data_IF_117530546572
#
_entry.id   IF_117530546572
#
_cell.length_a   1.000
_cell.length_b   1.000
_cell.length_c   1.000
_cell.angle_alpha   90.00
_cell.angle_beta   90.00
_cell.angle_gamma   90.00
#
_symmetry.space_group_name_H-M   'P 1'
#
loop_
_entity.id
_entity.type
_entity.pdbx_description
1 polymer ?
#
# COMPACT_ATOMS: atom_id res chain seq x y z
N UNK A 1 12.66 -9.00 -21.82
CA UNK A 1 11.48 -8.94 -21.03
C UNK A 1 10.00 -9.09 -21.61
N UNK A 2 9.71 -10.59 -20.78
CA UNK A 2 8.28 -10.99 -21.31
C UNK A 2 6.93 -9.89 -21.09
N UNK A 3 6.39 -9.67 -22.40
CA UNK A 3 4.74 -9.34 -22.22
C UNK A 3 4.20 -9.07 -21.08
N UNK A 4 4.03 -10.30 -20.37
CA UNK A 4 2.97 -10.79 -19.39
C UNK A 4 3.36 -10.05 -17.93
N UNK A 5 5.02 -9.82 -17.77
CA UNK A 5 5.37 -9.02 -16.78
C UNK A 5 5.30 -7.73 -16.74
N UNK A 6 5.41 -7.19 -17.86
CA UNK A 6 5.44 -5.86 -18.17
C UNK A 6 4.05 -5.21 -17.01
N UNK A 7 2.97 -6.09 -18.63
CA UNK A 7 1.35 -6.12 -17.80
C UNK A 7 1.07 -6.23 -16.36
N UNK A 8 1.87 -7.25 -15.85
CA UNK A 8 1.69 -7.60 -14.66
C UNK A 8 2.29 -6.30 -13.60
N UNK A 9 3.20 -5.78 -14.06
CA UNK A 9 3.73 -5.13 -13.32
C UNK A 9 2.86 -3.59 -13.80
N UNK A 10 2.09 -3.10 -14.47
CA UNK A 10 1.25 -1.87 -14.39
C UNK A 10 -0.24 -2.38 -13.98
N UNK A 11 -0.84 -3.39 -14.32
CA UNK A 11 -1.69 -3.70 -13.84
C UNK A 11 -2.02 -4.17 -12.16
N UNK A 12 -0.92 -5.03 -11.39
CA UNK A 12 -0.95 -5.71 -10.49
C UNK A 12 -1.18 -4.27 -9.41
N UNK A 13 -2.19 -4.11 -8.32
CA UNK A 13 -1.73 -3.10 -7.81
C UNK A 13 -1.26 -3.91 -6.65
N UNK A 14 -0.08 -2.98 -5.60
CA UNK A 14 0.65 -3.22 -4.86
C UNK A 14 -0.01 -3.74 -3.29
N UNK A 15 -1.29 -2.61 -2.94
CA UNK A 15 -2.30 -2.64 -1.93
C UNK A 15 -3.46 -3.20 -2.83
N UNK A 16 -4.35 -3.14 -1.13
CA UNK A 16 -5.79 -3.59 -1.28
C UNK A 16 -6.49 -2.65 -2.87
N UNK A 17 -7.58 -3.46 -3.32
CA UNK A 17 -8.49 -2.50 -4.15
C UNK A 17 -9.55 -1.65 -3.31
N UNK A 18 -10.06 -0.68 -3.83
CA UNK A 18 -10.60 0.22 -3.32
C UNK A 18 -11.89 -0.65 -2.64
N UNK A 19 -12.62 -1.69 -3.29
CA UNK A 19 -13.66 -2.63 -2.90
C UNK A 19 -13.50 -3.32 -1.80
N UNK A 20 -11.74 -3.79 -1.82
CA UNK A 20 -11.35 -4.65 -0.91
C UNK A 20 -11.33 -3.66 0.34
N UNK A 21 -10.85 -2.17 0.45
CA UNK A 21 -10.91 -1.23 1.58
C UNK A 21 -12.25 -1.27 2.22
N UNK A 22 -13.73 -1.18 1.16
CA UNK A 22 -14.71 -0.57 1.34
C UNK A 22 -15.47 -2.13 2.59
N UNK A 23 -15.21 -3.21 1.80
CA UNK A 23 -15.87 -4.06 2.44
C UNK A 23 -15.39 -5.36 3.02
N UNK A 24 -13.84 -5.23 2.84
CA UNK A 24 -13.27 -6.37 4.03
C UNK A 24 -12.59 -5.87 4.92
N UNK A 25 -11.38 -4.35 4.39
CA UNK A 25 -11.37 -4.27 5.80
C UNK A 25 -12.45 -3.72 6.51
N UNK A 26 -13.24 -2.75 6.18
CA UNK A 26 -14.31 -1.80 6.98
C UNK A 26 -15.32 -2.42 7.01
N UNK A 27 -15.02 -4.19 7.59
CA UNK A 27 -15.82 -5.40 7.50
C UNK A 27 -16.95 -4.79 8.78
N UNK A 28 -18.32 -5.29 9.13
CA UNK A 28 -19.12 -5.63 9.98
C UNK A 28 -18.81 -6.27 11.73
N UNK A 29 -18.08 -6.94 11.50
CA UNK A 29 -17.56 -7.78 12.31
C UNK A 29 -16.35 -7.15 13.13
N UNK A 30 -15.29 -6.70 12.63
CA UNK A 30 -13.87 -5.87 13.36
C UNK A 30 -14.68 -4.43 13.43
N UNK A 31 -15.85 -3.95 12.39
CA UNK A 31 -15.95 -2.20 12.54
C UNK A 31 -17.82 -2.15 12.35
N UNK A 32 -18.69 -2.86 13.26
CA UNK A 32 -20.08 -2.65 13.15
C UNK A 32 -20.34 -1.44 13.26
N UNK A 33 -19.95 -0.06 13.86
CA UNK A 33 -20.41 1.18 13.81
C UNK A 33 -19.86 1.68 13.02
N UNK A 34 -20.82 3.12 12.37
CA UNK A 34 -20.28 4.13 11.44
C UNK A 34 -18.84 4.53 11.87
N UNK A 35 -18.74 5.19 13.13
CA UNK A 35 -17.96 5.97 14.08
C UNK A 35 -16.85 4.92 13.94
N UNK A 36 -16.66 3.34 14.64
CA UNK A 36 -15.60 2.75 14.11
C UNK A 36 -14.60 2.48 12.87
N UNK A 37 -15.68 1.98 12.19
CA UNK A 37 -15.07 2.46 10.69
C UNK A 37 -14.65 3.57 10.07
N UNK A 38 -14.97 4.88 10.28
CA UNK A 38 -14.43 6.23 10.40
C UNK A 38 -13.05 6.41 11.28
N UNK A 39 -13.08 5.80 12.15
CA UNK A 39 -11.62 5.80 13.04
C UNK A 39 -10.80 5.00 12.27
N UNK A 40 -11.00 4.09 11.76
CA UNK A 40 -10.18 3.14 11.16
C UNK A 40 -9.71 3.32 9.91
N UNK A 41 -10.86 4.00 9.21
CA UNK A 41 -10.52 4.41 7.81
C UNK A 41 -9.29 5.84 7.91
N UNK A 42 -9.52 6.76 9.07
CA UNK A 42 -8.30 7.50 8.81
C UNK A 42 -7.36 7.06 9.64
N UNK A 43 -6.92 5.78 10.10
CA UNK A 43 -5.51 5.04 10.93
C UNK A 43 -5.01 4.37 9.49
N UNK A 44 -5.96 3.85 8.65
CA UNK A 44 -5.58 3.31 7.19
C UNK A 44 -4.72 4.12 6.55
N UNK A 45 -5.81 5.41 6.34
CA UNK A 45 -5.48 6.90 5.59
C UNK A 45 -3.82 7.25 6.06
N UNK A 46 -3.63 7.26 7.44
CA UNK A 46 -2.61 7.76 8.06
C UNK A 46 -1.12 6.90 7.96
N UNK A 47 -1.19 5.64 7.74
CA UNK A 47 -0.33 4.21 7.42
C UNK A 47 -0.13 4.86 6.23
N UNK A 48 -0.98 5.05 4.91
CA UNK A 48 -0.39 5.14 3.84
C UNK A 48 0.67 6.38 3.62
N UNK A 49 -0.08 7.59 4.49
CA UNK A 49 0.63 8.80 4.61
C UNK A 49 2.11 8.42 4.72
N UNK A 50 1.96 8.22 5.80
CA UNK A 50 3.53 7.95 6.54
C UNK A 50 4.30 7.19 5.64
N UNK A 51 4.44 5.98 4.82
CA UNK A 51 4.50 5.20 3.95
C UNK A 51 4.99 6.14 2.66
N UNK A 52 3.87 7.33 2.15
CA UNK A 52 4.01 8.09 1.02
C UNK A 52 5.20 8.80 1.63
N UNK A 53 5.55 9.41 2.77
CA UNK A 53 6.36 10.10 3.24
C UNK A 53 8.12 9.70 2.84
N UNK A 54 8.04 8.30 3.69
CA UNK A 54 9.00 7.91 4.08
C UNK A 54 9.26 7.21 1.96
N UNK A 55 8.74 6.84 1.44
CA UNK A 55 8.85 6.29 0.14
C UNK A 55 9.56 7.68 -0.83
N UNK A 56 8.90 8.80 -0.32
CA UNK A 56 9.55 9.69 -1.36
C UNK A 56 11.14 10.58 -0.62
N UNK A 57 11.50 10.15 0.34
CA UNK A 57 12.67 9.99 1.24
C UNK A 57 13.65 8.86 0.20
N UNK A 58 12.59 8.13 0.31
CA UNK A 58 13.94 6.28 -0.18
C UNK A 58 13.88 6.82 -1.67
N UNK A 59 13.37 7.72 -2.13
CA UNK A 59 13.36 8.21 -3.85
C UNK A 59 14.53 9.08 -4.29
N UNK A 60 14.69 10.15 -2.64
CA UNK A 60 15.97 11.33 -2.70
C UNK A 60 17.09 10.09 -3.05
N UNK A 61 17.20 9.53 -1.79
CA UNK A 61 18.76 8.46 -1.74
C UNK A 61 18.77 8.09 -2.81
N UNK A 62 18.07 7.22 -3.68
CA UNK A 62 18.54 6.37 -4.59
C UNK A 62 18.69 7.37 -5.65
N UNK A 63 17.92 8.66 -6.11
CA UNK A 63 18.89 9.45 -7.18
C UNK A 63 19.76 9.92 -6.68
N UNK A 64 20.33 10.20 -5.45
CA UNK A 64 21.54 11.17 -4.98
C UNK A 64 22.95 9.73 -5.35
N UNK A 65 22.38 8.75 -4.98
CA UNK A 65 23.46 7.06 -5.12
C UNK A 65 23.32 6.82 -6.57
N UNK A 66 22.95 7.31 -7.18
CA UNK A 66 22.90 6.84 -8.71
C UNK A 66 23.66 8.39 -9.68
N UNK A 67 23.41 9.32 -8.79
CA UNK A 67 24.33 10.68 -9.43
C UNK A 67 25.51 10.33 -9.31
N UNK A 68 26.00 10.17 -7.42
CA UNK A 68 27.62 9.68 -7.08
C UNK A 68 27.56 8.39 -8.01
N UNK A 69 27.32 7.39 -8.39
CA UNK A 69 27.74 6.28 -9.04
C UNK A 69 28.13 6.92 -10.94
N UNK A 70 26.99 7.88 -11.28
CA UNK A 70 27.23 8.77 -12.19
C UNK A 70 28.95 9.50 -12.77
N UNK A 71 29.06 10.11 -11.29
CA UNK A 71 30.29 11.08 -11.00
C UNK A 71 30.95 9.96 -11.12
N UNK A 72 31.58 8.70 -10.22
CA UNK A 72 32.40 7.99 -9.72
C UNK A 72 32.89 7.05 -11.75
N UNK A 73 31.82 6.93 -12.58
CA UNK A 73 31.98 6.44 -13.85
C UNK A 73 32.70 7.48 -14.70
N UNK A 74 32.17 8.68 -14.83
CA UNK A 74 33.03 9.72 -15.54
C UNK A 74 34.16 10.20 -15.00
N UNK A 75 34.59 9.56 -13.70
CA UNK A 75 36.31 10.21 -13.17
C UNK A 75 37.22 9.08 -13.70
N UNK A 76 36.49 7.45 -13.53
CA UNK A 76 36.57 6.49 -14.39
C UNK A 76 37.40 6.52 -15.58
N UNK A 77 36.63 7.23 -16.75
CA UNK A 77 36.65 6.65 -17.95
C UNK A 77 37.53 7.87 -18.11
N UNK A 78 37.38 9.20 -17.50
CA UNK A 78 38.98 10.23 -17.69
C UNK A 78 40.09 9.74 -17.68
N UNK A 79 40.11 8.80 -16.30
CA UNK A 79 41.46 8.35 -15.82
C UNK A 79 41.97 6.94 -16.97
N UNK A 80 40.59 6.10 -17.49
CA UNK A 80 41.24 5.36 -18.30
C UNK A 80 41.99 5.36 -19.84
N UNK A 81 41.63 6.64 -20.20
CA UNK A 81 42.07 7.67 -21.34
C UNK A 81 44.07 7.50 -21.06
N UNK A 82 44.17 7.80 -20.19
CA UNK A 82 45.87 7.91 -19.67
C UNK A 82 46.68 6.41 -20.08
N UNK A 83 45.99 5.07 -20.47
CA UNK A 83 46.32 3.94 -20.40
C UNK A 83 46.18 3.33 -21.94
N UNK A 84 46.78 2.69 -22.46
CA UNK A 84 46.99 2.10 -23.35
C UNK A 84 45.65 1.21 -23.28
N UNK A 85 45.15 0.61 -24.72
CA UNK A 85 43.99 -0.85 -24.50
C UNK A 85 44.19 -1.85 -24.33
N UNK A 86 44.39 -2.77 -23.39
CA UNK A 86 44.50 -3.89 -23.25
C UNK A 86 45.84 -4.27 -22.39
N UNK A 87 46.26 -2.77 -21.79
CA UNK A 87 47.28 -2.97 -21.02
C UNK A 87 46.47 -3.02 -19.54
N UNK A 88 47.08 -4.13 -18.36
CA UNK A 88 46.01 -4.64 -17.29
C UNK A 88 45.43 -3.36 -16.65
N UNK A 89 46.30 -1.81 -16.51
CA UNK A 89 45.25 -0.66 -15.92
C UNK A 89 44.57 -0.79 -16.35
N UNK A 90 44.11 -0.72 -18.01
CA UNK A 90 42.99 0.02 -18.53
C UNK A 90 41.69 -1.02 -18.21
N UNK A 91 42.05 -2.62 -17.99
CA UNK A 91 41.42 -3.38 -18.08
C UNK A 91 40.73 -3.33 -16.58
N UNK A 92 41.44 -3.18 -15.58
CA UNK A 92 40.89 -2.76 -14.26
C UNK A 92 40.18 -1.84 -14.41
N UNK A 93 40.43 -0.83 -14.61
CA UNK A 93 39.83 0.27 -15.13
C UNK A 93 38.24 0.28 -15.84
N UNK A 94 38.66 -0.60 -16.85
CA UNK A 94 37.01 -1.03 -17.26
C UNK A 94 36.45 -1.92 -16.54
N UNK A 95 36.59 -2.91 -15.87
CA UNK A 95 36.00 -3.42 -14.75
C UNK A 95 35.32 -2.79 -14.05
N UNK A 96 36.16 -1.58 -13.42
CA UNK A 96 35.41 -1.00 -12.19
C UNK A 96 34.44 0.02 -12.89
N UNK A 97 34.94 0.15 -14.03
CA UNK A 97 33.15 1.64 -14.63
C UNK A 97 32.18 0.70 -14.68
N UNK A 98 32.00 -0.74 -15.63
CA UNK A 98 30.83 -1.75 -15.79
C UNK A 98 30.27 -1.96 -14.26
N UNK A 99 31.64 -2.49 -12.92
CA UNK A 99 30.88 -2.39 -11.30
C UNK A 99 30.00 -0.89 -11.16
N UNK A 100 30.13 0.06 -11.47
CA UNK A 100 29.81 1.39 -11.00
C UNK A 100 28.44 0.81 -12.02
N UNK A 101 28.62 1.06 -13.36
CA UNK A 101 26.84 0.92 -14.23
C UNK A 101 26.50 0.35 -13.65
N UNK A 102 26.22 -1.30 -13.21
CA UNK A 102 25.47 -2.21 -12.67
C UNK A 102 24.60 -1.21 -11.58
N UNK A 103 25.67 -0.90 -10.40
CA UNK A 103 25.51 -0.02 -9.29
C UNK A 103 24.14 1.10 -9.57
N UNK A 104 24.73 1.62 -10.52
CA UNK A 104 23.53 3.03 -11.38
C UNK A 104 22.64 2.36 -11.54
N UNK A 105 22.96 0.91 -12.39
CA UNK A 105 21.09 0.68 -12.93
C UNK A 105 20.67 -0.07 -11.23
N UNK A 106 20.99 -0.86 -10.82
CA UNK A 106 20.50 -0.90 -9.50
C UNK A 106 19.55 0.33 -9.31
N UNK A 107 20.00 1.09 -9.04
CA UNK A 107 19.49 2.45 -8.44
C UNK A 107 18.32 2.68 -9.45
N UNK A 108 18.11 2.68 -10.60
CA UNK A 108 17.35 2.92 -11.42
C UNK A 108 16.31 1.88 -11.33
N UNK A 109 16.80 0.76 -11.14
CA UNK A 109 15.02 0.03 -10.76
C UNK A 109 14.12 0.15 -10.23
N UNK A 110 15.29 0.67 -8.26
CA UNK A 110 14.60 0.81 -7.13
C UNK A 110 13.72 1.74 -7.23
N UNK A 111 14.07 2.98 -8.39
CA UNK A 111 13.64 4.32 -7.99
C UNK A 111 12.04 3.94 -9.10
N UNK A 112 12.12 2.65 -9.78
CA UNK A 112 10.69 2.84 -10.48
C UNK A 112 9.99 1.92 -9.43
N UNK A 113 10.58 0.83 -8.99
CA UNK A 113 9.82 0.18 -7.50
C UNK A 113 9.28 1.45 -6.32
N UNK A 114 9.63 2.03 -6.04
CA UNK A 114 9.63 3.21 -5.28
C UNK A 114 8.00 4.19 -5.59
N UNK A 115 8.54 4.43 -6.71
CA UNK A 115 7.52 5.27 -7.56
C UNK A 115 6.30 4.68 -7.81
N UNK A 116 6.34 3.43 -8.22
CA UNK A 116 5.13 2.35 -8.30
C UNK A 116 4.24 2.54 -6.82
N UNK A 117 5.36 2.61 -6.06
CA UNK A 117 4.75 2.41 -4.15
C UNK A 117 3.83 4.10 -4.36
N UNK A 118 4.15 5.39 -4.09
CA UNK A 118 4.30 6.20 -4.43
C UNK A 118 3.23 6.43 -5.14
N UNK A 119 2.77 6.02 -6.14
CA UNK A 119 1.64 5.93 -6.78
C UNK A 119 0.44 5.30 -6.33
N UNK A 120 0.79 3.70 -5.76
CA UNK A 120 -0.35 2.90 -5.51
C UNK A 120 -0.69 3.84 -3.64
N UNK A 121 0.65 4.30 -3.24
CA UNK A 121 0.15 4.72 -1.95
C UNK A 121 -1.12 5.77 -1.68
N UNK A 122 -0.68 7.09 -3.28
CA UNK A 122 -1.63 7.98 -3.23
C UNK A 122 -2.60 7.43 -3.85
N UNK A 123 -3.18 6.32 -4.57
CA UNK A 123 -4.42 5.74 -4.43
C UNK A 123 -4.88 5.45 -3.10
N UNK A 124 -4.18 4.45 -2.75
CA UNK A 124 -5.41 4.55 -1.60
C UNK A 124 -5.65 5.13 -0.55
N UNK A 125 -4.98 6.00 -0.59
CA UNK A 125 -5.27 7.57 0.28
C UNK A 125 -6.35 8.12 -0.06
N UNK A 126 -6.64 8.06 -1.54
CA UNK A 126 -8.00 9.21 -2.28
C UNK A 126 -8.99 8.02 -1.95
N UNK A 127 -8.69 6.53 -1.73
CA UNK A 127 -10.11 5.60 -1.71
C UNK A 127 -10.59 5.84 -0.19
N UNK A 128 -9.05 5.74 1.04
CA UNK A 128 -9.63 5.93 2.22
C UNK A 128 -10.86 7.61 2.34
N UNK A 129 -10.21 8.84 2.08
CA UNK A 129 -10.63 9.75 1.58
C UNK A 129 -12.23 10.01 1.07
N UNK A 130 -12.23 8.99 0.06
CA UNK A 130 -13.41 8.90 -0.18
C UNK A 130 -15.10 8.53 0.51
N UNK A 131 -14.07 7.19 1.37
CA UNK A 131 -14.96 6.26 2.32
C UNK A 131 -15.40 7.13 3.87
N UNK A 132 -14.12 7.90 4.06
CA UNK A 132 -14.39 8.99 5.00
C UNK A 132 -15.52 9.86 4.89
N UNK A 133 -15.98 10.73 3.48
CA UNK A 133 -16.52 11.69 3.24
C UNK A 133 -17.62 10.97 3.22
N UNK A 134 -17.97 9.27 3.06
CA UNK A 134 -19.14 8.71 2.64
C UNK A 134 -19.68 7.89 4.20
N UNK A 135 -18.91 8.31 5.15
CA UNK A 135 -19.33 7.79 6.68
C UNK A 135 -19.52 8.93 7.58
N UNK A 136 -19.09 9.99 7.12
CA UNK A 136 -18.93 11.77 7.88
C UNK A 136 -20.65 11.76 8.34
N UNK A 137 -21.63 11.73 7.02
CA UNK A 137 -22.95 11.92 7.61
C UNK A 137 -23.78 10.92 8.25
N UNK A 138 -22.86 9.71 8.69
CA UNK A 138 -23.51 8.68 9.60
C UNK A 138 -23.15 8.76 10.63
N UNK A 139 -22.23 9.97 11.48
CA UNK A 139 -21.29 9.73 12.49
C UNK A 139 -22.04 10.44 13.54
N UNK A 140 -22.13 9.31 14.70
CA UNK A 140 -22.65 9.78 16.06
C UNK A 140 -21.83 10.43 17.09
N UNK A 141 -21.16 10.38 16.54
CA UNK A 141 -20.08 11.27 17.62
C UNK A 141 -19.03 11.83 16.88
N UNK A 142 -18.13 13.15 17.43
CA UNK A 142 -17.38 13.94 16.95
C UNK A 142 -16.37 13.23 16.59
N UNK A 143 -15.62 14.02 15.62
CA UNK A 143 -14.39 13.73 14.95
C UNK A 143 -13.09 14.20 15.28
N UNK A 144 -13.04 15.11 16.54
CA UNK A 144 -12.09 15.43 17.25
C UNK A 144 -11.54 14.40 18.11
N UNK A 145 -12.38 13.68 19.13
CA UNK A 145 -11.62 12.58 20.34
C UNK A 145 -12.51 11.30 19.60
N UNK A 146 -11.21 10.30 19.31
CA UNK A 146 -11.37 8.87 19.00
C UNK A 146 -12.22 8.05 19.95
N UNK A 147 -11.99 8.59 21.37
CA UNK A 147 -12.63 7.44 22.78
C UNK A 147 -14.28 7.44 22.59
N UNK A 148 -14.79 8.81 22.17
CA UNK A 148 -16.21 8.83 22.25
C UNK A 148 -17.03 8.24 21.77
N UNK A 149 -16.73 7.34 21.08
CA UNK A 149 -17.45 6.22 20.10
C UNK A 149 -17.40 5.00 20.84
N UNK A 150 -16.04 4.90 21.75
CA UNK A 150 -15.78 3.83 21.84
C UNK A 150 -16.59 2.26 22.44
N UNK A 151 -17.73 2.79 23.75
CA UNK A 151 -18.08 2.38 24.62
C UNK A 151 -19.09 1.89 23.69
N UNK A 152 -20.34 2.41 22.54
CA UNK A 152 -21.11 1.91 21.57
C UNK A 152 -20.51 1.22 20.55
N UNK A 153 -18.93 1.77 20.27
CA UNK A 153 -18.55 0.72 19.16
C UNK A 153 -18.03 -1.28 20.07
N UNK A 154 -17.86 -1.06 21.48
CA UNK A 154 -17.74 -2.50 22.20
C UNK A 154 -18.96 -3.12 21.89
N UNK A 155 -19.82 -2.68 22.30
CA UNK A 155 -21.10 -3.11 22.47
C UNK A 155 -21.61 -3.81 21.39
N UNK A 156 -21.69 -2.74 20.42
CA UNK A 156 -22.17 -3.35 19.46
C UNK A 156 -20.87 -4.51 18.78
N UNK A 157 -19.80 -4.65 18.99
CA UNK A 157 -18.92 -5.87 18.80
C UNK A 157 -18.91 -7.26 19.46
N UNK A 158 -19.44 -7.05 20.92
CA UNK A 158 -19.98 -7.91 21.42
C UNK A 158 -21.39 -8.35 21.19
N UNK A 159 -22.17 -8.20 20.24
CA UNK A 159 -23.36 -8.09 20.22
C UNK A 159 -23.25 -9.46 18.76
N UNK A 160 -22.60 -8.56 17.89
CA UNK A 160 -22.07 -9.40 16.64
C UNK A 160 -21.01 -10.61 16.76
N UNK A 161 -20.46 -10.93 18.17
CA UNK A 161 -19.67 -12.25 18.11
C UNK A 161 -20.80 -12.73 18.88
N UNK A 162 -21.74 -12.61 19.48
CA UNK A 162 -22.93 -13.24 20.22
C UNK A 162 -23.52 -14.25 19.52
N UNK A 163 -24.18 -13.07 17.90
CA UNK A 163 -25.12 -13.60 16.78
C UNK A 163 -24.43 -14.82 15.96
N UNK A 164 -22.65 -14.51 16.03
CA UNK A 164 -21.94 -15.64 15.07
C UNK A 164 -21.86 -16.69 15.57
N UNK A 165 -21.69 -16.93 17.16
CA UNK A 165 -22.04 -18.30 17.88
C UNK A 165 -22.73 -18.72 18.31
N UNK A 166 -24.23 -17.88 17.80
CA UNK A 166 -25.50 -18.85 17.95
C UNK A 166 -26.14 -18.90 16.73
N UNK A 167 -25.33 -18.32 15.66
CA UNK A 167 -25.31 -19.16 14.09
C UNK A 167 -24.82 -20.21 13.68
N UNK A 168 -23.46 -20.41 13.96
CA UNK A 168 -22.79 -21.44 13.49
C UNK A 168 -21.91 -22.43 14.51
N UNK A 169 -22.26 -22.35 16.11
CA UNK A 169 -22.02 -23.20 16.96
C UNK A 169 -20.60 -22.58 17.58
N UNK A 170 -20.12 -23.26 18.69
CA UNK A 170 -18.44 -23.06 19.15
C UNK A 170 -17.77 -24.58 18.71
N UNK A 171 -17.35 -25.05 17.97
CA UNK A 171 -16.47 -25.37 17.38
C UNK A 171 -14.76 -24.69 17.30
N UNK A 172 -14.95 -23.66 16.22
CA UNK A 172 -14.28 -23.00 16.08
C UNK A 172 -14.40 -21.59 15.21
N UNK A 173 -14.64 -20.56 16.22
CA UNK A 173 -15.07 -19.46 16.38
C UNK A 173 -14.35 -18.14 14.86
N UNK A 174 -12.63 -18.69 14.79
CA UNK A 174 -11.78 -18.15 14.00
C UNK A 174 -12.41 -18.46 12.56
N UNK A 175 -12.99 -19.71 12.28
CA UNK A 175 -13.17 -20.54 10.83
C UNK A 175 -14.77 -19.38 10.95
N UNK A 176 -15.61 -19.64 11.42
CA UNK A 176 -16.87 -18.91 11.66
C UNK A 176 -16.71 -17.59 11.03
N UNK A 177 -15.75 -16.56 11.66
CA UNK A 177 -15.85 -15.36 11.59
C UNK A 177 -15.08 -14.70 10.24
N UNK A 178 -14.31 -15.85 9.85
CA UNK A 178 -13.50 -15.35 8.37
C UNK A 178 -14.79 -15.55 7.06
N UNK A 179 -15.70 -16.70 7.69
CA UNK A 179 -16.85 -16.92 6.32
C UNK A 179 -17.60 -15.73 6.53
N UNK A 180 -18.46 -15.84 7.69
CA UNK A 180 -19.04 -14.59 7.57
C UNK A 180 -18.58 -13.13 7.30
N UNK A 181 -17.30 -12.73 7.07
CA UNK A 181 -16.88 -11.70 6.87
C UNK A 181 -16.98 -11.85 5.17
N UNK A 182 -16.35 -12.55 4.13
CA UNK A 182 -16.85 -13.27 3.24
C UNK A 182 -17.86 -13.09 2.77
N UNK A 183 -18.70 -13.88 3.23
CA UNK A 183 -20.77 -13.67 3.05
C UNK A 183 -20.88 -12.36 2.62
N UNK A 184 -20.99 -11.51 3.89
CA UNK A 184 -21.34 -10.05 4.25
C UNK A 184 -20.67 -9.37 3.41
N UNK A 185 -19.56 -9.06 3.43
CA UNK A 185 -18.37 -8.20 2.51
C UNK A 185 -19.02 -8.46 0.82
N UNK A 186 -19.80 -9.25 0.25
CA UNK A 186 -20.21 -9.75 -1.26
C UNK A 186 -21.83 -9.31 -0.58
N UNK A 187 -22.66 -9.34 -0.03
CA UNK A 187 -24.08 -8.77 0.23
C UNK A 187 -24.15 -7.89 0.35
N UNK A 188 -23.07 -6.86 1.31
CA UNK A 188 -22.99 -5.28 1.25
C UNK A 188 -22.57 -4.72 -0.22
N UNK A 189 -21.79 -5.35 -1.08
CA UNK A 189 -21.73 -4.86 -2.18
C UNK A 189 -22.44 -4.90 -3.29
N UNK A 190 -23.18 -5.97 -3.34
CA UNK A 190 -24.30 -5.73 -4.63
C UNK A 190 -25.31 -5.22 -4.09
N UNK A 191 -25.75 -5.11 -3.08
CA UNK A 191 -26.48 -3.95 -2.32
C UNK A 191 -26.29 -2.49 -3.09
N UNK A 192 -25.00 -2.04 -2.62
CA UNK A 192 -24.47 -0.93 -2.65
C UNK A 192 -24.44 -0.64 -4.64
N UNK A 193 -24.38 -1.70 -5.13
CA UNK A 193 -24.11 -1.72 -6.54
C UNK A 193 -25.41 -1.61 -7.39
N UNK A 194 -26.12 -2.16 -6.86
CA UNK A 194 -27.95 -2.30 -6.92
C UNK A 194 -28.70 -0.78 -7.34
N UNK A 195 -28.41 -0.03 -5.97
CA UNK A 195 -28.78 1.09 -5.55
C UNK A 195 -27.88 2.25 -5.96
N UNK A 196 -27.03 2.00 -6.97
CA UNK A 196 -26.47 2.88 -7.97
C UNK A 196 -27.23 2.88 -9.32
N UNK A 197 -27.61 1.93 -9.67
CA UNK A 197 -28.40 1.89 -11.17
C UNK A 197 -29.60 2.42 -11.45
N UNK A 198 -30.26 2.83 -10.07
CA UNK A 198 -31.56 2.82 -10.13
C UNK A 198 -31.51 5.15 -9.60
#
# INVERSE_FOLDING_TARGET
>A
MLQEIKETYKTLPMFRSFFQQKYFVLNDIDFPTPDGKYWQARKEMWVHFEGLVLAYFSRKKEIAKQGFYNAKIRKLQEEMKKYPEGSPDYDILRAKIEFYQVKRNECEYKIRLIEKEIRERIREIKGWVKIIKELEPQLKYSKEDPEEHQKEFWNAKIEVEKKIREIYGVKDEHEAKKVYSAISGVEKANKDLKDKKE
#
